data_IF_733952049412
#
_entry.id   IF_733952049412
#
_cell.length_a   1.000
_cell.length_b   1.000
_cell.length_c   1.000
_cell.angle_alpha   90.00
_cell.angle_beta   90.00
_cell.angle_gamma   90.00
#
_symmetry.space_group_name_H-M   'P 1'
#
loop_
_entity.id
_entity.type
_entity.pdbx_description
1 polymer ?
#
# COMPACT_ATOMS: atom_id res chain seq x y z
N UNK A 1 6.59 -2.38 -10.29
CA UNK A 1 7.31 -2.75 -9.35
C UNK A 1 7.28 -1.30 -8.57
N UNK A 2 7.35 -1.31 -7.23
CA UNK A 2 6.86 -0.09 -6.36
C UNK A 2 7.95 0.88 -5.86
N UNK A 3 7.65 1.70 -6.02
CA UNK A 3 8.67 3.09 -5.67
C UNK A 3 8.45 3.43 -4.82
N UNK A 4 9.84 4.29 -4.31
CA UNK A 4 9.51 4.69 -2.68
C UNK A 4 10.36 6.38 -2.74
N UNK A 5 8.93 7.21 -2.40
CA UNK A 5 9.77 8.69 -2.24
C UNK A 5 9.88 9.01 -0.89
N UNK A 6 10.78 9.86 -0.77
CA UNK A 6 11.18 10.05 0.56
C UNK A 6 10.77 11.66 0.78
N UNK A 7 10.68 12.12 1.68
CA UNK A 7 10.13 13.72 1.44
C UNK A 7 8.67 14.10 1.04
N UNK A 8 8.88 15.02 0.54
CA UNK A 8 7.89 16.02 -0.32
C UNK A 8 6.47 16.35 0.22
N UNK A 9 6.85 16.35 1.50
CA UNK A 9 5.84 17.39 2.48
C UNK A 9 5.69 18.95 2.29
N UNK A 10 4.57 19.49 2.85
CA UNK A 10 5.27 20.77 2.82
C UNK A 10 5.79 21.29 4.21
N UNK A 11 6.63 22.00 3.88
CA UNK A 11 6.68 22.58 5.18
C UNK A 11 6.27 23.67 5.98
N UNK A 12 6.35 24.13 6.85
CA UNK A 12 6.12 25.36 8.05
C UNK A 12 6.21 26.73 7.15
N UNK A 13 7.05 27.31 6.08
CA UNK A 13 7.14 27.81 5.29
C UNK A 13 6.56 28.04 4.51
N UNK A 14 5.61 26.86 3.65
CA UNK A 14 4.92 26.91 2.53
C UNK A 14 5.89 26.58 1.85
N UNK A 15 7.06 26.11 1.89
CA UNK A 15 8.25 25.14 0.47
C UNK A 15 7.76 23.84 0.33
N UNK A 16 7.96 22.84 -0.50
CA UNK A 16 8.24 21.44 -0.57
C UNK A 16 9.71 21.12 -0.04
N UNK A 17 9.58 19.71 0.43
CA UNK A 17 10.82 19.45 1.29
C UNK A 17 11.08 18.60 -0.38
N UNK A 18 12.61 18.71 -0.23
CA UNK A 18 13.40 17.80 -1.25
C UNK A 18 12.72 16.25 -1.06
N UNK A 19 12.49 15.92 -2.46
CA UNK A 19 12.19 14.62 -2.67
C UNK A 19 13.33 13.41 -2.73
N UNK A 20 14.09 12.64 -1.82
CA UNK A 20 14.55 11.61 -2.96
C UNK A 20 13.67 10.41 -3.70
N UNK A 21 14.06 9.84 -4.15
CA UNK A 21 13.35 8.18 -5.12
C UNK A 21 14.16 6.97 -4.66
N UNK A 22 13.87 6.03 -4.69
CA UNK A 22 14.56 5.14 -4.50
C UNK A 22 13.47 3.92 -5.42
N UNK A 23 14.48 3.62 -6.32
CA UNK A 23 13.70 2.65 -7.60
C UNK A 23 14.75 1.29 -7.50
N UNK A 24 14.24 0.57 -7.89
CA UNK A 24 14.87 -0.81 -8.25
C UNK A 24 14.50 -1.79 -7.25
N UNK A 25 14.37 -2.73 -7.45
CA UNK A 25 13.97 -4.03 -6.20
C UNK A 25 14.85 -4.13 -5.53
N UNK A 26 16.14 -4.11 -5.36
CA UNK A 26 16.83 -4.81 -4.12
C UNK A 26 16.97 -3.55 -3.44
N UNK A 27 16.91 -1.82 -3.94
CA UNK A 27 17.43 -0.57 -2.99
C UNK A 27 15.77 -0.50 -2.32
N UNK A 28 14.90 -0.88 -3.34
CA UNK A 28 13.13 -0.02 -2.48
C UNK A 28 13.03 -1.87 -1.12
N UNK A 29 13.23 -2.75 -1.52
CA UNK A 29 13.42 -3.91 -0.41
C UNK A 29 14.35 -3.36 0.53
N UNK A 30 15.31 -3.36 0.35
CA UNK A 30 16.28 -3.26 1.29
C UNK A 30 15.97 -1.39 2.38
N UNK A 31 15.42 -0.62 1.87
CA UNK A 31 14.83 0.77 2.12
C UNK A 31 13.83 0.50 2.90
N UNK A 32 13.08 -0.67 3.15
CA UNK A 32 11.38 -0.81 3.08
C UNK A 32 11.63 -2.03 4.37
N UNK A 33 12.89 -2.91 4.37
CA UNK A 33 12.91 -3.49 5.50
C UNK A 33 13.73 -2.56 6.74
N UNK A 34 14.28 -1.27 6.10
CA UNK A 34 14.78 -0.72 7.49
C UNK A 34 13.77 0.10 8.35
N UNK A 35 12.70 0.28 7.59
CA UNK A 35 11.40 0.43 8.62
C UNK A 35 10.29 -0.44 8.88
N UNK A 36 10.92 -1.94 9.39
CA UNK A 36 10.56 -3.08 9.20
C UNK A 36 8.95 -3.51 8.41
N UNK A 37 8.72 -2.90 7.40
CA UNK A 37 8.12 -3.01 5.92
C UNK A 37 8.29 -3.93 5.07
N UNK A 38 7.41 -5.33 4.63
CA UNK A 38 7.80 -6.08 4.19
C UNK A 38 7.54 -6.03 2.93
N UNK A 39 8.22 -6.00 1.46
CA UNK A 39 8.40 -6.10 0.25
C UNK A 39 8.51 -7.10 -0.41
N UNK A 40 7.66 -8.20 -1.06
CA UNK A 40 7.91 -9.08 -2.41
C UNK A 40 6.77 -8.56 -3.93
N UNK A 41 7.75 -9.00 -4.63
CA UNK A 41 6.88 -9.04 -5.98
C UNK A 41 7.09 -10.55 -6.15
N UNK A 42 5.50 -11.04 -6.66
CA UNK A 42 5.53 -11.80 -6.90
C UNK A 42 4.78 -12.10 -8.24
N UNK A 43 5.24 -13.35 -8.74
CA UNK A 43 5.10 -12.86 -10.44
C UNK A 43 4.35 -13.69 -10.42
N UNK A 44 2.85 -13.03 -11.09
CA UNK A 44 1.80 -14.10 -11.54
C UNK A 44 1.98 -14.93 -12.20
N UNK A 45 2.29 -15.91 -11.41
CA UNK A 45 2.30 -17.68 -12.62
C UNK A 45 0.57 -17.85 -12.71
N UNK A 46 0.29 -17.30 -12.50
CA UNK A 46 -1.30 -17.60 -12.41
C UNK A 46 -2.11 -16.56 -13.44
N UNK A 47 -2.50 -16.78 -14.39
CA UNK A 47 -3.50 -16.19 -15.85
C UNK A 47 -5.13 -15.86 -14.73
N UNK A 48 -5.06 -14.91 -14.00
CA UNK A 48 -6.20 -14.45 -13.44
C UNK A 48 -6.59 -13.32 -13.93
N UNK A 49 -7.80 -13.47 -15.07
CA UNK A 49 -8.49 -12.51 -15.63
C UNK A 49 -8.52 -11.28 -14.46
N UNK A 50 -8.63 -10.05 -14.56
CA UNK A 50 -8.74 -8.78 -13.88
C UNK A 50 -10.32 -8.82 -13.89
N UNK A 51 -10.86 -9.64 -14.17
CA UNK A 51 -13.18 -9.80 -14.04
C UNK A 51 -12.90 -10.75 -13.41
N UNK A 52 -11.87 -11.91 -12.72
CA UNK A 52 -12.38 -13.02 -12.25
C UNK A 52 -12.60 -12.50 -10.63
N UNK A 53 -14.04 -13.24 -10.79
CA UNK A 53 -14.60 -13.32 -9.21
C UNK A 53 -13.77 -13.86 -7.45
N UNK A 54 -13.76 -12.84 -7.14
CA UNK A 54 -12.92 -12.73 -5.74
C UNK A 54 -12.87 -14.55 -5.50
N UNK A 55 -13.80 -15.43 -5.54
CA UNK A 55 -13.03 -17.01 -4.85
C UNK A 55 -12.32 -17.49 -5.90
N UNK A 56 -12.41 -17.15 -7.62
CA UNK A 56 -11.36 -17.77 -8.43
C UNK A 56 -10.10 -16.78 -8.23
N UNK A 57 -10.18 -15.73 -7.78
CA UNK A 57 -8.57 -15.40 -7.32
C UNK A 57 -8.07 -15.77 -5.72
N UNK A 58 -9.06 -16.10 -5.25
CA UNK A 58 -8.69 -16.43 -3.77
C UNK A 58 -7.51 -18.06 -4.49
N UNK A 59 -8.76 -18.58 -5.38
CA UNK A 59 -8.22 -20.05 -5.03
C UNK A 59 -6.85 -20.25 -5.99
N UNK A 60 -6.57 -19.32 -7.08
CA UNK A 60 -5.43 -18.95 -7.89
C UNK A 60 -4.40 -18.77 -7.15
N UNK A 61 -4.23 -18.00 -5.81
CA UNK A 61 -3.43 -17.76 -5.52
C UNK A 61 -3.09 -18.34 -4.05
N UNK A 62 -3.62 -19.13 -3.87
CA UNK A 62 -4.10 -20.59 -2.93
C UNK A 62 -2.58 -20.82 -1.95
N UNK A 63 -1.61 -21.20 -2.57
CA UNK A 63 -0.53 -21.83 -2.50
C UNK A 63 0.61 -20.54 -1.69
N UNK A 64 0.22 -19.04 -2.14
CA UNK A 64 0.70 -17.74 -1.80
C UNK A 64 0.38 -17.40 -0.19
N UNK A 65 -1.19 -17.30 -0.32
CA UNK A 65 -1.98 -17.58 0.70
C UNK A 65 -1.94 -17.94 1.57
N UNK A 66 -1.16 -19.70 1.44
CA UNK A 66 -1.29 -20.43 2.74
C UNK A 66 -0.06 -20.25 3.20
N UNK A 67 1.26 -19.86 2.58
CA UNK A 67 1.90 -19.85 3.36
C UNK A 67 2.60 -18.11 3.56
N UNK A 68 1.77 -17.36 3.45
CA UNK A 68 1.35 -16.21 4.27
C UNK A 68 0.84 -16.43 5.49
N UNK A 69 -0.43 -17.08 5.15
CA UNK A 69 -0.75 -17.39 7.03
C UNK A 69 -0.07 -17.96 7.57
N UNK A 70 0.75 -19.18 7.01
CA UNK A 70 1.75 -20.19 7.89
C UNK A 70 3.04 -19.43 8.64
N UNK A 71 3.46 -18.36 8.46
CA UNK A 71 4.16 -17.22 8.76
C UNK A 71 4.23 -16.20 9.39
N UNK A 72 2.93 -15.73 9.15
CA UNK A 72 2.27 -14.69 9.64
C UNK A 72 1.34 -14.51 10.60
N UNK A 73 0.97 -16.30 10.50
CA UNK A 73 -0.61 -15.82 11.74
C UNK A 73 -2.02 -15.44 11.15
N UNK A 74 -2.28 -15.20 9.79
CA UNK A 74 -2.98 -14.20 9.41
C UNK A 74 -4.16 -15.88 9.02
N UNK A 75 -5.37 -15.28 9.78
CA UNK A 75 -6.63 -16.50 9.80
C UNK A 75 -7.38 -16.21 8.52
N UNK A 76 -7.59 -15.15 7.84
CA UNK A 76 -8.29 -14.97 6.62
C UNK A 76 -7.93 -13.75 5.28
N UNK A 77 -8.38 -14.15 4.74
CA UNK A 77 -8.24 -13.20 3.17
C UNK A 77 -9.33 -12.75 2.34
N UNK A 78 -9.76 -11.81 1.76
CA UNK A 78 -10.49 -10.93 0.81
C UNK A 78 -9.86 -10.91 -0.28
N UNK A 79 -10.80 -10.28 -1.38
CA UNK A 79 -10.48 -9.28 -2.27
C UNK A 79 -11.15 -8.14 -2.42
N UNK A 80 -10.27 -7.39 -2.44
CA UNK A 80 -11.09 -5.47 -2.27
C UNK A 80 -11.01 -5.24 -3.94
N UNK A 81 -12.24 -4.81 -4.63
CA UNK A 81 -12.21 -4.41 -5.61
C UNK A 81 -12.68 -3.05 -5.79
N UNK A 82 -11.59 -2.16 -6.14
CA UNK A 82 -12.46 -0.49 -6.17
C UNK A 82 -11.92 0.36 -7.79
N UNK A 83 -13.22 0.20 -8.29
CA UNK A 83 -13.31 0.94 -9.51
C UNK A 83 -13.91 2.55 -9.32
N UNK A 84 -13.57 3.35 -10.57
CA UNK A 84 -14.25 4.77 -10.26
C UNK A 84 -15.52 5.48 -10.31
N UNK A 85 -16.23 4.39 -10.41
CA UNK A 85 -17.42 4.10 -10.60
C UNK A 85 -18.58 3.31 -8.96
N UNK A 86 -17.29 3.06 -8.11
CA UNK A 86 -17.30 2.25 -6.90
C UNK A 86 -18.82 3.18 -5.70
N UNK A 87 -19.47 2.61 -5.78
CA UNK A 87 -20.58 3.83 -4.77
C UNK A 87 -19.80 4.22 -3.56
N UNK A 88 -20.00 5.54 -3.58
CA UNK A 88 -19.48 6.20 -2.15
C UNK A 88 -17.98 6.17 -1.61
N UNK A 89 -17.47 6.30 -3.40
CA UNK A 89 -15.93 6.00 -3.53
C UNK A 89 -15.32 7.14 -2.45
N UNK A 90 -15.33 8.27 -2.36
CA UNK A 90 -14.94 9.22 -2.24
C UNK A 90 -15.04 8.98 -0.36
N UNK A 91 -16.14 9.06 -0.03
CA UNK A 91 -16.41 8.48 1.73
C UNK A 91 -15.54 7.27 2.19
N UNK A 92 -15.43 6.34 1.32
CA UNK A 92 -14.56 5.26 1.97
C UNK A 92 -12.97 5.07 1.60
N UNK A 93 -12.72 5.94 0.62
CA UNK A 93 -11.49 7.11 0.31
C UNK A 93 -10.80 7.72 1.65
N UNK A 94 -11.84 9.02 2.23
CA UNK A 94 -11.43 9.50 3.18
C UNK A 94 -11.24 8.95 4.51
N UNK A 95 -11.37 7.71 5.00
CA UNK A 95 -11.19 6.44 5.88
C UNK A 95 -9.89 6.41 5.93
N UNK A 96 -9.36 6.31 4.60
CA UNK A 96 -7.83 5.37 4.70
C UNK A 96 -6.65 6.60 4.79
N UNK A 97 -7.32 7.54 4.11
CA UNK A 97 -6.66 9.04 3.69
C UNK A 97 -6.04 9.83 4.24
N UNK A 98 -6.67 9.45 5.89
CA UNK A 98 -5.86 10.24 7.07
C UNK A 98 -4.97 9.43 7.80
N UNK A 99 -4.37 9.94 8.10
CA UNK A 99 -2.96 9.00 9.13
C UNK A 99 -3.75 8.50 10.24
N UNK A 100 -3.10 6.91 10.24
CA UNK A 100 -4.04 6.05 11.21
C UNK A 100 -2.78 5.02 11.48
N UNK A 101 -2.81 4.24 12.29
CA UNK A 101 -2.28 2.87 12.50
C UNK A 101 -3.83 1.52 12.75
N UNK A 102 -3.31 0.38 12.98
CA UNK A 102 -4.14 -1.00 12.92
C UNK A 102 -3.25 -1.36 14.42
N UNK A 103 -4.03 -2.69 14.80
CA UNK A 103 -3.59 -3.04 15.70
C UNK A 103 -3.28 -4.63 15.26
N UNK A 104 -3.15 -4.76 13.77
CA UNK A 104 -3.16 -5.73 12.80
C UNK A 104 -1.75 -5.31 11.99
N UNK A 105 -0.96 -6.50 11.14
CA UNK A 105 -0.41 -6.00 10.06
C UNK A 105 -1.37 -5.73 8.92
N UNK A 106 -0.85 -4.78 8.47
CA UNK A 106 -1.87 -4.87 6.96
C UNK A 106 -1.23 -5.48 5.95
N UNK A 107 -2.08 -6.03 4.53
CA UNK A 107 -1.07 -6.90 3.99
C UNK A 107 -2.00 -7.01 3.01
N UNK A 108 -1.57 -6.26 1.96
CA UNK A 108 -2.07 -6.02 0.22
C UNK A 108 -0.73 -7.08 -0.81
N UNK A 109 -1.27 -7.61 -1.58
CA UNK A 109 -0.90 -8.16 -3.06
C UNK A 109 -1.61 -7.38 -3.83
N UNK A 110 -0.95 -6.75 -4.56
CA UNK A 110 -1.87 -5.95 -5.47
C UNK A 110 -2.01 -6.70 -6.70
N UNK A 111 -3.03 -6.86 -7.23
CA UNK A 111 -3.67 -7.78 -8.02
C UNK A 111 -3.80 -6.54 -9.99
N UNK A 112 -4.31 -5.64 -9.60
CA UNK A 112 -4.88 -4.58 -10.38
C UNK A 112 -4.62 -3.29 -10.18
N UNK A 113 -4.41 -2.08 -11.25
CA UNK A 113 -4.28 -0.80 -10.42
C UNK A 113 -2.82 -0.13 -9.64
N UNK A 114 -2.95 0.90 -8.94
CA UNK A 114 -2.20 1.42 -8.22
C UNK A 114 -2.53 2.49 -7.05
N UNK A 115 -1.57 2.23 -5.80
CA UNK A 115 -2.11 3.82 -4.93
C UNK A 115 -0.52 3.62 -4.17
N UNK A 116 -1.00 4.78 -3.61
CA UNK A 116 -0.02 5.38 -2.53
C UNK A 116 0.08 5.00 -1.22
N UNK A 117 0.74 4.04 -0.56
CA UNK A 117 1.38 3.66 0.77
C UNK A 117 1.98 4.95 1.28
N UNK A 118 1.37 6.01 2.22
CA UNK A 118 2.26 6.91 3.11
C UNK A 118 2.59 6.53 4.50
N UNK A 119 4.07 6.61 4.71
CA UNK A 119 4.72 5.86 5.44
C UNK A 119 5.06 7.52 6.28
N UNK A 120 4.75 7.11 8.04
CA UNK A 120 5.06 8.11 8.88
C UNK A 120 6.46 7.30 10.21
N UNK A 121 7.24 7.35 9.88
CA UNK A 121 8.25 6.23 10.76
C UNK A 121 8.61 7.26 11.85
N UNK A 122 8.72 6.49 13.00
CA UNK A 122 8.72 7.10 14.58
C UNK A 122 10.24 8.14 14.15
N UNK A 123 11.02 7.92 13.07
CA UNK A 123 12.32 8.43 13.16
C UNK A 123 12.35 8.61 11.72
N UNK A 124 12.90 10.04 11.16
CA UNK A 124 13.10 10.10 9.85
C UNK A 124 11.96 11.30 8.93
N UNK A 125 11.70 11.44 7.55
CA UNK A 125 10.99 12.00 7.06
C UNK A 125 9.53 10.79 6.56
N UNK A 126 8.46 11.56 6.50
CA UNK A 126 7.80 10.65 5.69
C UNK A 126 8.33 10.21 4.34
N UNK A 127 7.77 8.60 3.95
CA UNK A 127 7.86 8.35 2.70
C UNK A 127 6.86 7.86 2.05
N UNK A 128 6.17 7.68 0.95
CA UNK A 128 5.60 6.74 0.00
C UNK A 128 5.77 6.03 -0.98
N UNK A 129 5.22 5.01 -0.76
CA UNK A 129 5.64 3.63 -1.58
C UNK A 129 4.31 3.55 -2.51
N UNK A 130 4.92 3.47 -3.94
CA UNK A 130 4.25 4.13 -5.12
C UNK A 130 3.57 2.31 -5.10
N UNK A 131 2.65 1.48 -4.96
CA UNK A 131 2.17 0.05 -5.20
C UNK A 131 1.94 -0.28 -6.44
N UNK A 132 1.73 -1.31 -7.09
CA UNK A 132 1.08 -1.31 -8.84
C UNK A 132 0.87 -3.50 -8.50
N UNK A 133 0.15 -3.79 -9.78
CA UNK A 133 0.17 -4.82 -10.30
C UNK A 133 1.12 -5.94 -9.70
N UNK A 134 1.05 -6.98 -8.78
CA UNK A 134 2.28 -7.77 -8.69
C UNK A 134 3.30 -7.59 -7.41
N UNK A 135 2.66 -6.88 -6.90
CA UNK A 135 3.60 -6.03 -5.16
C UNK A 135 2.50 -6.62 -4.42
N UNK A 136 3.41 -7.25 -3.05
CA UNK A 136 2.94 -7.54 -1.97
C UNK A 136 3.61 -6.61 -0.71
N UNK A 137 2.64 -5.88 -0.17
CA UNK A 137 2.96 -5.17 0.70
C UNK A 137 2.99 -5.54 1.89
N UNK A 138 3.81 -5.22 2.99
CA UNK A 138 2.95 -6.05 4.89
C UNK A 138 3.83 -4.14 5.85
N UNK A 139 2.58 -3.82 6.03
CA UNK A 139 3.04 -2.73 6.74
C UNK A 139 2.48 -3.14 8.28
N UNK A 140 3.71 -3.23 9.12
CA UNK A 140 3.34 -3.64 10.72
C UNK A 140 2.34 -2.93 11.36
N UNK A 141 1.74 -3.67 12.43
CA UNK A 141 0.78 -3.21 13.04
C UNK A 141 1.69 -1.75 13.93
N UNK A 142 0.88 -1.13 14.47
CA UNK A 142 1.21 0.89 14.88
C UNK A 142 1.75 1.17 13.93
N UNK A 143 2.38 0.90 13.17
CA UNK A 143 2.96 1.65 11.96
C UNK A 143 2.04 3.20 11.83
N UNK A 144 2.12 4.14 11.46
CA UNK A 144 1.28 5.49 11.19
C UNK A 144 1.51 5.39 9.63
N UNK A 145 0.30 5.60 9.28
CA UNK A 145 0.49 5.62 7.42
C UNK A 145 -0.83 5.87 7.44
N UNK A 146 -1.21 6.18 6.07
CA UNK A 146 -2.58 6.36 5.17
C UNK A 146 -2.15 6.15 3.70
N UNK A 147 -3.53 5.98 3.02
CA UNK A 147 -2.83 5.16 1.92
C UNK A 147 -4.59 6.52 0.99
N UNK A 148 -3.35 6.72 -0.39
CA UNK A 148 -4.04 6.47 -1.28
C UNK A 148 -4.36 6.05 -2.77
N UNK A 149 -5.61 6.53 -3.41
CA UNK A 149 -5.44 5.75 -4.70
C UNK A 149 -4.72 6.93 -5.54
N UNK A 150 -4.58 6.36 -6.99
CA UNK A 150 -3.81 7.03 -8.00
C UNK A 150 -4.72 7.96 -8.76
N UNK A 151 -4.71 8.16 -9.87
CA UNK A 151 -6.05 9.64 -11.01
C UNK A 151 -6.81 8.59 -11.30
N UNK A 152 -5.98 7.23 -11.67
CA UNK A 152 -6.90 6.06 -12.52
C UNK A 152 -7.93 5.86 -11.11
N UNK A 153 -8.06 5.99 -9.74
CA UNK A 153 -8.72 5.37 -9.23
C UNK A 153 -9.37 4.17 -8.70
N UNK A 154 -8.36 3.13 -9.66
CA UNK A 154 -8.65 1.69 -9.49
C UNK A 154 -7.67 1.27 -8.96
N UNK A 155 -7.86 0.43 -7.83
CA UNK A 155 -7.61 -0.84 -7.25
C UNK A 155 -7.87 -2.16 -6.89
N UNK A 156 -7.36 -3.48 -7.39
CA UNK A 156 -7.75 -4.57 -7.05
C UNK A 156 -6.92 -5.26 -6.04
N UNK A 157 -6.95 -5.80 -4.62
CA UNK A 157 -5.73 -6.38 -4.21
C UNK A 157 -6.61 -7.48 -3.26
N UNK A 158 -5.86 -8.30 -3.06
CA UNK A 158 -6.15 -9.41 -2.26
C UNK A 158 -5.21 -8.69 -0.75
N UNK A 159 -6.24 -8.95 0.16
CA UNK A 159 -5.53 -8.40 1.84
C UNK A 159 -6.33 -10.35 2.87
N UNK A 160 -4.86 -9.71 3.57
CA UNK A 160 -4.71 -10.90 4.76
C UNK A 160 -5.36 -9.95 6.13
N UNK A 161 -5.76 -11.01 6.94
CA UNK A 161 -6.35 -10.36 8.21
C UNK A 161 -5.90 -11.76 9.13
N UNK A 162 -5.30 -10.99 10.42
CA UNK A 162 -4.92 -11.62 12.06
C UNK A 162 -6.44 -11.75 12.83
N UNK A 163 -7.41 -10.66 12.49
CA UNK A 163 -9.04 -11.25 13.12
C UNK A 163 -9.63 -11.06 11.89
N UNK A 164 -10.95 -11.84 12.13
CA UNK A 164 -12.06 -11.97 11.77
C UNK A 164 -12.68 -10.30 11.19
N UNK A 165 -12.64 -9.36 12.17
CA UNK A 165 -12.67 -8.23 12.32
C UNK A 165 -12.75 -7.67 11.20
N UNK A 166 -11.61 -7.55 10.52
CA UNK A 166 -10.95 -7.09 9.63
C UNK A 166 -10.11 -5.78 10.88
N UNK A 167 -9.19 -4.37 9.64
CA UNK A 167 -8.62 -3.84 9.97
C UNK A 167 -9.60 -2.22 10.43
N UNK A 168 -9.29 -1.99 11.94
CA UNK A 168 -9.73 -0.82 12.30
C UNK A 168 -8.93 0.38 12.36
N UNK A 169 -9.03 1.18 11.77
CA UNK A 169 -8.14 2.57 11.98
C UNK A 169 -8.36 3.47 13.28
N UNK A 170 -7.41 3.37 13.88
CA UNK A 170 -7.18 4.26 14.95
C UNK A 170 -6.23 5.48 14.47
N UNK A 171 -7.41 6.79 14.29
CA UNK A 171 -6.63 7.62 14.22
C UNK A 171 -5.71 8.65 14.97
N UNK A 172 -4.48 9.01 14.35
CA UNK A 172 -3.19 10.00 15.06
C UNK A 172 -4.40 11.09 15.83
N UNK A 173 -4.62 12.16 14.30
CA UNK A 173 -5.16 13.30 13.76
C UNK A 173 -4.23 14.03 14.32
N UNK A 174 -2.34 13.81 13.98
CA UNK A 174 -1.55 14.91 14.01
C UNK A 174 -1.70 15.85 12.80
N UNK A 175 -2.58 15.40 11.87
CA UNK A 175 -2.54 16.70 10.20
C UNK A 175 -1.09 16.05 9.45
N UNK A 176 -0.60 15.59 9.64
CA UNK A 176 0.48 15.48 8.45
C UNK A 176 0.76 14.51 7.74
N UNK A 177 -0.85 13.97 7.28
CA UNK A 177 -1.27 13.19 6.06
C UNK A 177 -1.70 14.86 5.25
N UNK A 178 -2.32 15.65 5.86
CA UNK A 178 -2.71 16.88 4.71
C UNK A 178 -1.37 17.83 4.60
N UNK A 179 -0.18 17.63 4.43
CA UNK A 179 0.56 18.57 4.03
C UNK A 179 1.64 17.39 3.11
N UNK A 180 1.05 15.94 2.37
CA UNK A 180 1.42 15.01 1.45
C UNK A 180 0.05 15.50 0.00
N UNK A 181 0.40 15.77 -0.88
CA UNK A 181 -0.25 15.74 -2.32
C UNK A 181 -0.36 13.80 -2.71
N UNK A 182 -0.93 12.99 -2.88
CA UNK A 182 -1.12 12.12 -3.83
C UNK A 182 -0.62 12.08 -5.07
N UNK A 183 0.40 12.29 -5.12
CA UNK A 183 0.96 12.26 -6.50
C UNK A 183 1.79 10.78 -6.77
N UNK A 184 0.99 9.96 -7.94
CA UNK A 184 1.62 8.69 -8.77
C UNK A 184 2.14 9.01 -9.89
N UNK A 185 3.38 8.71 -9.92
CA UNK A 185 4.09 8.77 -11.05
C UNK A 185 4.44 7.19 -11.98
N UNK A 186 4.06 6.24 -11.10
CA UNK A 186 4.69 4.95 -11.75
C UNK A 186 6.39 4.72 -12.25
N UNK A 187 7.03 4.09 -12.15
CA UNK A 187 8.32 3.72 -11.84
C UNK A 187 8.98 4.15 -13.90
N UNK A 188 8.01 4.31 -14.72
CA UNK A 188 8.16 4.80 -16.32
C UNK A 188 8.55 6.41 -15.64
N UNK A 189 8.37 6.96 -15.26
CA UNK A 189 8.63 8.27 -14.70
C UNK A 189 9.51 8.73 -14.26
N UNK A 190 10.49 7.87 -13.28
CA UNK A 190 11.30 7.76 -12.72
C UNK A 190 12.83 8.37 -13.70
N UNK A 191 13.40 9.44 -14.23
CA UNK A 191 14.44 9.67 -14.48
C UNK A 191 15.68 8.25 -14.63
N UNK A 192 16.03 7.66 -15.58
CA UNK A 192 17.20 6.50 -15.26
C UNK A 192 18.78 7.69 -15.57
N UNK A 193 18.99 7.83 -14.45
CA UNK A 193 20.58 8.71 -14.00
C UNK A 193 21.37 7.51 -14.29
#
# INVERSE_FOLDING_TARGET
MALVRIGGGTSEDGGRDAVETVTGRAEVTAFLSRHGIDYERWTSAHAVSAEAPPDAILAAYAPEIDALKARGGYVTADVIDVKPDTPNLDMMLAKFSREHWHDEDEVRFIIEGRGLFHVHPAAGPVFAIEVEAGDLIRVPRGTHHWFDLCGDRRIRAIRLFQDVSGWTPHYTDSGVDKGFEPVCFGPAYVSQR
#
